data_IF_365951968587
#
_entry.id   IF_365951968587
#
_cell.length_a   1.000
_cell.length_b   1.000
_cell.length_c   1.000
_cell.angle_alpha   90.00
_cell.angle_beta   90.00
_cell.angle_gamma   90.00
#
_symmetry.space_group_name_H-M   'P 1'
#
loop_
_entity.id
_entity.type
_entity.pdbx_description
1 polymer ?
#
# COMPACT_ATOMS: atom_id res chain seq x y z
N UNK A 1 -18.47 -9.81 30.26
CA UNK A 1 -17.95 -8.87 29.26
C UNK A 1 -19.10 -9.60 28.15
N UNK A 2 -19.29 -8.80 27.07
CA UNK A 2 -20.39 -8.86 26.15
C UNK A 2 -19.36 -9.22 24.90
N UNK A 3 -18.95 -10.83 24.24
CA UNK A 3 -18.67 -11.27 23.20
C UNK A 3 -19.11 -10.78 22.10
N UNK A 4 -18.66 -9.60 21.47
CA UNK A 4 -19.53 -9.27 20.55
C UNK A 4 -19.18 -10.49 19.21
N UNK A 5 -20.04 -11.56 19.13
CA UNK A 5 -19.15 -12.20 17.53
C UNK A 5 -19.99 -11.90 16.04
N UNK A 6 -18.51 -11.81 15.64
CA UNK A 6 -19.01 -11.31 13.90
C UNK A 6 -20.23 -11.72 13.35
N UNK A 7 -21.18 -11.57 12.78
CA UNK A 7 -22.10 -11.87 11.86
C UNK A 7 -21.24 -12.58 11.02
N UNK A 8 -21.65 -13.91 10.61
CA UNK A 8 -20.79 -14.80 9.37
C UNK A 8 -21.47 -14.82 8.22
N UNK A 9 -22.70 -14.72 8.45
CA UNK A 9 -23.74 -14.32 7.48
C UNK A 9 -23.05 -12.85 6.47
N UNK A 10 -22.83 -11.92 7.80
CA UNK A 10 -22.20 -10.62 6.49
C UNK A 10 -20.76 -11.02 5.96
N UNK A 11 -20.43 -11.76 6.20
CA UNK A 11 -19.03 -12.10 5.99
C UNK A 11 -19.29 -13.00 4.20
N UNK A 12 -20.05 -13.37 4.62
CA UNK A 12 -20.41 -14.93 3.51
C UNK A 12 -21.03 -14.22 2.34
N UNK A 13 -21.53 -13.24 2.82
CA UNK A 13 -22.34 -12.03 1.40
C UNK A 13 -21.38 -11.15 0.52
N UNK A 14 -20.15 -10.67 1.28
CA UNK A 14 -19.13 -9.89 0.71
C UNK A 14 -18.30 -11.28 -0.37
N UNK A 15 -18.46 -11.30 -1.54
CA UNK A 15 -17.99 -11.46 -2.49
C UNK A 15 -16.64 -10.65 -2.81
N UNK A 16 -15.52 -11.17 -2.78
CA UNK A 16 -14.57 -10.42 -3.74
C UNK A 16 -14.77 -9.95 -5.09
N UNK A 17 -15.16 -8.40 -5.45
CA UNK A 17 -15.17 -8.49 -6.69
C UNK A 17 -14.02 -7.32 -7.35
N UNK A 18 -13.08 -7.37 -7.86
CA UNK A 18 -11.98 -7.10 -7.95
C UNK A 18 -12.20 -5.67 -9.14
N UNK A 19 -11.72 -4.69 -8.24
CA UNK A 19 -11.76 -2.83 -9.41
C UNK A 19 -10.68 -3.38 -11.20
N UNK A 20 -11.66 -3.42 -11.55
CA UNK A 20 -10.95 -2.84 -13.06
C UNK A 20 -9.23 -1.94 -12.58
N UNK A 21 -8.48 -2.11 -13.64
CA UNK A 21 -7.48 -2.20 -13.58
C UNK A 21 -6.69 -1.71 -12.31
N UNK A 22 -6.66 -2.09 -11.16
CA UNK A 22 -6.09 -2.46 -9.71
C UNK A 22 -5.15 -2.98 -9.91
N UNK A 23 -4.64 -3.83 -10.75
CA UNK A 23 -3.25 -4.44 -11.17
C UNK A 23 -1.89 -3.07 -11.12
N UNK A 24 -2.40 -1.92 -11.80
CA UNK A 24 -1.67 -0.93 -11.89
C UNK A 24 -1.31 -0.47 -10.85
N UNK A 25 -2.04 0.12 -9.86
CA UNK A 25 -1.66 0.36 -8.21
C UNK A 25 -1.14 -0.45 -7.65
N UNK A 26 -1.37 -1.79 -7.33
CA UNK A 26 -0.44 -3.41 -7.12
C UNK A 26 0.88 -3.15 -7.66
N UNK A 27 1.12 -3.10 -8.68
CA UNK A 27 2.71 -2.91 -9.58
C UNK A 27 2.95 -1.59 -8.80
N UNK A 28 2.52 -0.22 -8.98
CA UNK A 28 3.62 0.63 -8.18
C UNK A 28 3.71 0.43 -6.67
N UNK A 29 2.75 -0.65 -6.08
CA UNK A 29 3.01 -0.53 -4.77
C UNK A 29 4.43 -2.01 -4.98
N UNK A 30 4.91 -2.81 -5.37
CA UNK A 30 5.34 -3.69 -5.58
C UNK A 30 6.91 -3.03 -6.10
N UNK A 31 6.70 -1.66 -6.71
CA UNK A 31 7.86 -1.46 -7.06
C UNK A 31 8.67 -0.53 -6.11
N UNK A 32 7.85 -0.24 -4.88
CA UNK A 32 8.23 0.56 -3.52
C UNK A 32 8.80 -0.28 -2.95
N UNK A 33 8.02 -1.58 -2.68
CA UNK A 33 8.44 -2.40 -2.10
C UNK A 33 10.20 -3.20 -2.35
N UNK A 34 10.15 -3.01 -3.47
CA UNK A 34 11.83 -2.88 -4.22
C UNK A 34 12.67 -2.06 -3.93
N UNK A 35 12.14 -0.48 -3.52
CA UNK A 35 13.24 0.40 -2.94
C UNK A 35 13.98 0.25 -1.36
N UNK A 36 14.67 -0.07 -1.40
CA UNK A 36 15.47 -0.25 0.01
C UNK A 36 15.77 0.54 1.03
N UNK A 37 15.93 1.29 0.39
CA UNK A 37 15.51 2.94 1.11
C UNK A 37 13.42 3.31 2.15
N UNK A 38 12.54 2.36 1.27
CA UNK A 38 11.48 2.45 2.32
C UNK A 38 11.23 1.57 2.91
N UNK A 39 11.85 0.42 2.80
CA UNK A 39 11.78 -0.92 3.16
C UNK A 39 11.47 -0.99 4.90
N UNK A 40 11.95 0.19 5.28
CA UNK A 40 12.10 0.91 6.75
C UNK A 40 11.99 2.40 7.21
N UNK A 41 10.77 2.59 7.65
CA UNK A 41 11.05 4.36 7.88
C UNK A 41 11.58 4.66 9.13
N UNK A 42 12.78 5.25 8.48
CA UNK A 42 13.77 5.98 10.12
C UNK A 42 13.67 7.59 10.13
N UNK A 43 12.69 7.83 9.54
CA UNK A 43 12.41 9.51 9.73
C UNK A 43 11.71 9.92 10.97
N UNK A 44 12.34 10.35 11.54
CA UNK A 44 11.80 10.98 13.09
C UNK A 44 10.74 12.05 12.69
N UNK A 45 10.65 12.63 11.80
CA UNK A 45 9.85 13.53 11.19
C UNK A 45 8.31 12.88 10.27
N UNK A 46 7.25 13.04 10.13
CA UNK A 46 6.10 12.36 9.19
C UNK A 46 6.67 13.18 8.00
N UNK A 47 7.19 14.75 7.58
CA UNK A 47 7.24 15.35 6.73
C UNK A 47 8.42 14.52 6.07
N UNK A 48 9.46 14.36 6.67
CA UNK A 48 10.95 13.98 6.29
C UNK A 48 10.26 12.22 5.34
N UNK A 49 9.40 11.53 6.07
CA UNK A 49 8.82 10.20 5.70
C UNK A 49 8.09 10.42 4.43
N UNK A 50 7.44 11.00 3.89
CA UNK A 50 6.31 11.70 3.10
C UNK A 50 7.22 11.98 1.81
N UNK A 51 8.19 12.84 2.24
CA UNK A 51 9.56 13.02 0.97
C UNK A 51 10.52 12.17 0.90
N UNK A 52 10.43 11.30 1.65
CA UNK A 52 11.34 9.84 1.21
C UNK A 52 10.21 9.09 -0.05
N UNK A 53 8.94 9.16 0.25
CA UNK A 53 8.09 8.27 -0.71
C UNK A 53 8.27 8.96 -2.24
N UNK A 54 8.43 10.48 -2.31
CA UNK A 54 8.19 11.33 -3.56
C UNK A 54 9.21 11.15 -4.08
N UNK A 55 10.55 10.99 -3.29
CA UNK A 55 12.26 10.89 -3.60
C UNK A 55 11.90 9.45 -4.78
N UNK A 56 11.55 8.24 -4.09
CA UNK A 56 11.18 6.94 -4.55
C UNK A 56 10.49 7.01 -5.94
N UNK A 57 9.09 7.48 -5.60
CA UNK A 57 8.04 7.96 -6.63
C UNK A 57 9.35 8.33 -8.01
N UNK A 58 9.23 9.92 -7.85
CA UNK A 58 10.43 10.16 -8.78
C UNK A 58 11.63 9.49 -9.79
N UNK A 59 12.04 8.58 -8.69
CA UNK A 59 13.13 7.71 -9.26
C UNK A 59 12.98 6.52 -9.90
N UNK A 60 11.37 5.95 -9.76
CA UNK A 60 10.80 4.59 -10.31
C UNK A 60 10.37 5.25 -11.51
N UNK A 61 9.85 6.97 -11.84
CA UNK A 61 8.79 7.36 -12.90
C UNK A 61 11.08 7.88 -14.06
N UNK A 62 12.26 8.14 -13.61
CA UNK A 62 12.88 8.61 -14.19
C UNK A 62 13.42 7.14 -14.79
N UNK A 63 12.94 5.67 -14.04
CA UNK A 63 14.11 4.10 -14.98
C UNK A 63 13.27 3.40 -15.08
N UNK A 64 11.45 3.42 -15.31
CA UNK A 64 10.68 2.49 -15.53
C UNK A 64 9.86 3.34 -16.58
N UNK A 65 9.76 4.39 -16.77
CA UNK A 65 9.14 4.90 -18.19
C UNK A 65 9.78 4.83 -19.13
#
# INVERSE_FOLDING_TARGET
IKVVSRDKEKLAKKEFKPVSKRWVIERTFSWFDNDRRLCRNYQLLHESSENMTKLSAIKLLINKI
#
